data_IF_624495869331
#
_entry.id   IF_624495869331
#
_cell.length_a   1.000
_cell.length_b   1.000
_cell.length_c   1.000
_cell.angle_alpha   90.00
_cell.angle_beta   90.00
_cell.angle_gamma   90.00
#
_symmetry.space_group_name_H-M   'P 1'
#
loop_
_entity.id
_entity.type
_entity.pdbx_description
1 polymer ?
#
# COMPACT_ATOMS: atom_id res chain seq x y z
N UNK A 1 -40.62 32.06 22.56
CA UNK A 1 -40.38 31.74 23.64
C UNK A 1 -39.45 30.54 23.98
N UNK A 2 -38.48 31.10 24.73
CA UNK A 2 -36.91 30.60 24.80
C UNK A 2 -35.71 30.68 24.04
N UNK A 3 -34.89 31.48 23.94
CA UNK A 3 -33.88 31.39 25.33
C UNK A 3 -32.55 30.56 24.66
N UNK A 4 -31.55 30.85 24.48
CA UNK A 4 -29.95 30.10 24.58
C UNK A 4 -29.09 30.34 23.63
N UNK A 5 -28.03 31.13 24.45
CA UNK A 5 -27.21 31.93 24.69
C UNK A 5 -25.53 30.97 24.19
N UNK A 6 -24.73 32.42 23.20
CA UNK A 6 -23.74 32.59 23.68
C UNK A 6 -22.54 31.57 23.02
N UNK A 7 -21.79 31.44 22.14
CA UNK A 7 -20.22 30.65 21.90
C UNK A 7 -19.86 32.12 21.41
N UNK A 8 -18.79 32.86 22.52
CA UNK A 8 -17.84 33.80 22.77
C UNK A 8 -16.31 33.46 22.50
N UNK A 9 -16.13 33.63 20.98
CA UNK A 9 -14.55 34.11 21.23
C UNK A 9 -13.91 32.94 20.91
N UNK A 10 -12.64 32.76 19.70
CA UNK A 10 -10.89 32.72 19.66
C UNK A 10 -10.95 33.59 17.82
N UNK A 11 -10.91 34.55 17.91
CA UNK A 11 -9.24 34.93 17.61
C UNK A 11 -8.75 34.30 16.52
N UNK A 12 -8.86 34.70 15.78
CA UNK A 12 -7.69 35.98 14.90
C UNK A 12 -6.26 35.20 15.36
N UNK A 13 -5.44 34.91 14.12
CA UNK A 13 -4.38 35.62 13.34
C UNK A 13 -4.10 34.65 11.84
N UNK A 14 -4.72 35.42 11.04
CA UNK A 14 -4.08 35.12 9.48
C UNK A 14 -3.28 36.56 9.06
N UNK A 15 -2.32 36.39 8.56
CA UNK A 15 -1.54 37.81 7.93
C UNK A 15 -0.45 37.82 8.97
N UNK A 16 1.29 38.37 8.30
CA UNK A 16 1.85 38.18 7.20
C UNK A 16 3.06 38.44 7.32
N UNK A 17 3.95 37.76 6.00
CA UNK A 17 5.05 38.16 5.59
C UNK A 17 5.88 39.10 6.67
N UNK A 18 7.36 38.82 6.35
CA UNK A 18 8.93 39.20 6.31
C UNK A 18 9.05 40.06 7.32
N UNK A 19 10.66 40.02 7.88
CA UNK A 19 11.64 41.11 7.86
C UNK A 19 13.02 40.37 8.37
N UNK A 20 13.80 40.05 7.90
CA UNK A 20 15.12 39.87 7.73
C UNK A 20 15.76 41.20 8.92
N UNK A 21 16.33 41.07 9.71
CA UNK A 21 17.31 41.54 10.67
C UNK A 21 18.35 40.73 10.49
N UNK A 22 19.10 40.97 9.87
CA UNK A 22 20.79 40.93 10.33
C UNK A 22 21.39 41.52 11.47
N UNK A 23 21.66 40.75 12.71
CA UNK A 23 22.63 41.09 13.68
C UNK A 23 23.80 40.16 13.80
N UNK A 24 24.64 40.76 12.74
CA UNK A 24 25.92 40.49 13.01
C UNK A 24 26.80 41.81 14.31
N UNK A 25 26.62 41.12 15.70
CA UNK A 25 27.88 42.09 16.38
C UNK A 25 28.65 40.38 17.38
N UNK A 26 29.93 40.87 17.36
CA UNK A 26 31.14 40.22 17.82
C UNK A 26 30.99 40.99 18.98
N UNK A 27 31.02 39.71 20.25
CA UNK A 27 31.68 39.96 21.41
C UNK A 27 32.41 38.83 21.86
N UNK A 28 33.90 38.78 21.89
CA UNK A 28 35.09 38.01 22.36
C UNK A 28 34.43 36.59 23.89
N UNK A 29 34.41 35.79 23.22
CA UNK A 29 34.58 34.75 24.69
C UNK A 29 35.37 33.41 24.29
N UNK A 30 36.44 33.11 24.59
CA UNK A 30 37.38 31.91 24.33
C UNK A 30 36.83 30.71 25.09
N UNK A 31 36.94 29.74 24.24
CA UNK A 31 36.40 28.56 24.39
C UNK A 31 36.35 27.65 23.16
N UNK A 32 37.74 27.13 22.77
CA UNK A 32 37.83 26.25 21.72
C UNK A 32 36.86 25.18 21.72
N UNK A 33 35.99 25.17 22.02
CA UNK A 33 34.75 23.36 21.48
C UNK A 33 34.51 23.30 20.13
N UNK A 34 35.13 23.22 19.51
CA UNK A 34 34.45 22.94 18.02
C UNK A 34 33.30 22.11 18.31
N UNK A 35 32.13 22.64 17.79
CA UNK A 35 30.92 22.18 18.06
C UNK A 35 31.14 21.16 17.01
N UNK A 36 30.88 19.51 16.61
CA UNK A 36 30.62 18.79 15.64
C UNK A 36 29.22 19.23 15.33
N UNK A 37 29.87 20.11 13.73
CA UNK A 37 28.82 20.08 12.76
C UNK A 37 27.60 19.45 12.95
N UNK A 38 26.21 19.30 12.53
CA UNK A 38 25.59 18.07 12.58
C UNK A 38 25.79 17.86 10.96
N UNK A 39 26.48 16.34 11.21
CA UNK A 39 26.45 15.85 9.59
C UNK A 39 24.79 16.01 9.58
N UNK A 40 24.22 16.27 7.86
CA UNK A 40 23.27 15.91 7.60
C UNK A 40 23.49 14.81 7.39
N UNK A 41 22.80 13.28 7.85
CA UNK A 41 23.25 12.44 7.32
C UNK A 41 22.29 12.14 6.07
N UNK A 42 23.29 12.11 5.43
CA UNK A 42 22.77 12.06 3.86
C UNK A 42 22.07 10.44 3.42
N UNK A 43 21.03 10.66 4.01
CA UNK A 43 19.55 10.17 3.45
C UNK A 43 19.42 9.72 1.90
N UNK A 44 20.47 8.00 1.94
CA UNK A 44 20.88 7.69 1.40
C UNK A 44 19.42 7.69 0.34
N UNK A 45 18.64 8.06 -1.06
CA UNK A 45 17.57 7.69 -1.67
C UNK A 45 17.05 6.31 -1.93
N UNK A 46 15.56 6.43 -0.98
CA UNK A 46 15.19 5.11 -0.74
C UNK A 46 15.08 4.22 -2.35
N UNK A 47 15.52 3.11 -2.04
CA UNK A 47 15.97 1.97 -3.33
C UNK A 47 14.76 1.84 -4.00
N UNK A 48 14.59 2.02 -5.45
CA UNK A 48 13.75 1.79 -6.36
C UNK A 48 13.62 0.69 -6.69
N UNK A 49 12.81 0.14 -6.49
CA UNK A 49 12.33 -1.49 -6.58
C UNK A 49 11.28 -1.00 -7.79
N UNK A 50 11.45 -1.51 -9.42
CA UNK A 50 10.70 -0.94 -10.44
C UNK A 50 9.34 -1.77 -10.15
N UNK A 51 8.03 -0.79 -10.58
CA UNK A 51 7.00 -1.50 -10.31
C UNK A 51 6.19 -0.85 -9.13
N UNK A 52 6.70 -0.54 -7.88
CA UNK A 52 6.70 -0.09 -6.27
C UNK A 52 6.38 1.54 -6.98
N UNK A 53 5.47 2.31 -6.29
CA UNK A 53 5.64 3.66 -5.71
C UNK A 53 6.60 3.77 -4.56
N UNK A 54 7.01 5.14 -4.34
CA UNK A 54 7.94 5.71 -3.16
C UNK A 54 7.28 5.45 -1.93
N UNK A 55 5.83 5.35 -1.68
CA UNK A 55 5.72 5.23 -0.27
C UNK A 55 5.53 3.26 0.03
N UNK A 56 5.39 2.68 -1.25
CA UNK A 56 5.57 1.39 -1.33
C UNK A 56 7.11 0.70 -0.73
N UNK A 57 7.67 1.23 -1.85
CA UNK A 57 9.59 1.05 -1.69
C UNK A 57 10.05 1.33 0.07
N UNK A 58 9.15 2.03 0.27
CA UNK A 58 9.83 2.77 2.03
C UNK A 58 8.89 1.94 2.63
N UNK A 59 7.26 1.14 2.71
CA UNK A 59 7.28 -0.01 3.21
C UNK A 59 8.45 -1.01 3.48
N UNK A 60 8.31 -1.25 1.83
CA UNK A 60 9.39 -2.71 2.12
C UNK A 60 10.84 -2.27 2.16
N UNK A 61 10.88 -1.43 2.57
CA UNK A 61 12.65 -1.23 3.07
C UNK A 61 12.49 -1.20 4.60
N UNK A 62 11.26 -1.16 5.26
CA UNK A 62 10.91 -0.92 6.57
C UNK A 62 10.76 -2.03 6.92
N UNK A 63 9.50 -2.86 6.63
CA UNK A 63 8.88 -4.18 6.94
C UNK A 63 9.08 -5.50 5.94
N UNK A 64 9.84 -5.41 4.74
CA UNK A 64 9.87 -6.20 3.62
C UNK A 64 8.58 -6.59 2.68
N UNK A 65 8.59 -7.06 2.07
CA UNK A 65 6.99 -7.63 1.47
C UNK A 65 6.01 -8.14 2.42
N UNK A 66 4.84 -7.72 1.83
CA UNK A 66 3.56 -8.34 2.86
C UNK A 66 3.32 -9.58 3.00
N UNK A 67 2.86 -10.41 3.98
CA UNK A 67 2.91 -11.60 3.84
C UNK A 67 1.71 -12.14 3.01
N UNK A 68 0.66 -10.91 3.09
CA UNK A 68 -0.61 -11.32 2.09
C UNK A 68 -0.60 -9.92 1.40
N UNK A 69 -1.37 -9.57 0.10
CA UNK A 69 -1.98 -8.50 -0.24
C UNK A 69 -2.99 -8.84 -1.20
N UNK A 70 -3.92 -7.54 -1.12
CA UNK A 70 -5.02 -7.97 -2.12
C UNK A 70 -4.81 -6.40 -3.08
N UNK A 71 -5.16 -6.47 -4.04
CA UNK A 71 -5.62 -5.55 -5.56
C UNK A 71 -6.86 -5.56 -6.29
N UNK A 72 -7.15 -4.95 -6.04
CA UNK A 72 -8.51 -4.14 -6.90
C UNK A 72 -7.78 -3.23 -7.93
N UNK A 73 -8.44 -3.35 -9.11
CA UNK A 73 -7.98 -2.41 -10.58
C UNK A 73 -9.08 -1.84 -10.67
N UNK A 74 -9.85 -0.71 -10.99
CA UNK A 74 -10.69 -0.08 -11.87
C UNK A 74 -10.44 -0.61 -13.36
N UNK A 75 -11.90 -0.84 -14.13
CA UNK A 75 -11.02 -1.23 -15.30
C UNK A 75 -11.53 0.24 -15.84
N UNK A 76 -12.33 1.00 -15.88
CA UNK A 76 -12.43 1.94 -16.10
C UNK A 76 -11.52 3.30 -15.73
N UNK A 77 -11.11 3.65 -14.68
CA UNK A 77 -9.84 4.30 -14.51
C UNK A 77 -8.51 4.04 -14.65
N UNK A 78 -8.45 2.77 -14.49
CA UNK A 78 -6.98 2.08 -14.18
C UNK A 78 -6.49 2.85 -12.88
N UNK A 79 -7.32 2.61 -11.68
CA UNK A 79 -7.14 3.26 -10.42
C UNK A 79 -6.81 1.85 -9.62
N UNK A 80 -5.41 1.86 -8.80
CA UNK A 80 -5.36 0.67 -8.36
C UNK A 80 -5.07 0.76 -6.39
N UNK A 81 -6.35 0.39 -5.68
CA UNK A 81 -6.16 0.19 -4.54
C UNK A 81 -5.96 -1.20 -3.99
N UNK A 82 -4.89 -1.28 -3.34
CA UNK A 82 -4.34 -2.38 -2.83
C UNK A 82 -4.16 -2.52 -0.87
N UNK A 83 -4.41 -3.54 -0.37
CA UNK A 83 -4.25 -3.70 0.74
C UNK A 83 -2.78 -4.75 1.00
N UNK A 84 -1.77 -4.10 1.78
CA UNK A 84 -0.73 -4.56 2.38
C UNK A 84 -0.58 -5.40 3.62
N UNK A 85 -0.69 -7.17 3.91
CA UNK A 85 -0.94 -7.29 5.38
C UNK A 85 0.18 -8.14 5.71
N UNK A 86 0.54 -7.16 7.24
CA UNK A 86 1.49 -8.11 7.57
C UNK A 86 1.13 -8.24 9.14
N UNK A 87 1.30 -9.87 9.29
CA UNK A 87 0.70 -10.41 10.09
C UNK A 87 1.77 -10.14 11.49
N UNK A 88 2.92 -10.31 11.08
CA UNK A 88 3.84 -10.31 12.58
C UNK A 88 3.96 -8.85 13.24
N UNK A 89 3.54 -7.68 12.62
CA UNK A 89 3.24 -6.76 12.74
C UNK A 89 1.86 -6.17 13.40
N UNK A 90 1.00 -7.59 13.51
CA UNK A 90 -0.64 -6.81 13.56
C UNK A 90 -1.05 -5.88 12.90
N UNK A 91 -1.01 -5.37 11.35
CA UNK A 91 -1.13 -4.53 10.34
C UNK A 91 -1.33 -4.73 9.37
N UNK A 92 -2.43 -3.91 8.86
CA UNK A 92 -2.94 -3.78 6.99
C UNK A 92 -2.56 -2.22 7.11
N UNK A 93 -1.99 -2.14 5.59
CA UNK A 93 -1.32 -0.85 5.08
C UNK A 93 -2.42 -0.87 3.49
N UNK A 94 -2.63 0.50 3.60
CA UNK A 94 -3.76 0.59 2.36
C UNK A 94 -3.27 1.53 1.33
N UNK A 95 -3.02 1.57 -0.12
CA UNK A 95 -2.75 2.30 -0.81
C UNK A 95 -3.58 2.42 -2.08
N UNK A 96 -3.56 3.59 -2.29
CA UNK A 96 -4.11 4.02 -3.63
C UNK A 96 -3.48 5.02 -4.47
N UNK A 97 -3.25 3.87 -5.84
CA UNK A 97 -2.49 4.38 -6.62
C UNK A 97 -1.18 4.94 -6.12
N UNK A 98 -0.56 3.69 -5.64
CA UNK A 98 0.63 3.29 -4.83
C UNK A 98 0.75 4.12 -3.59
N UNK A 99 0.39 5.62 -3.51
CA UNK A 99 0.59 6.46 -1.96
C UNK A 99 -1.05 6.01 -1.03
N UNK A 100 0.20 5.91 0.35
CA UNK A 100 -0.22 5.34 1.35
C UNK A 100 -1.30 5.80 2.22
N UNK A 101 -2.76 5.42 2.17
CA UNK A 101 -3.91 6.63 2.63
C UNK A 101 -4.70 5.69 4.23
N UNK A 102 -4.05 4.35 4.35
CA UNK A 102 -4.93 4.16 5.45
C UNK A 102 -4.28 3.00 6.24
N UNK A 103 -4.13 2.86 7.70
CA UNK A 103 -3.87 1.58 8.22
C UNK A 103 -5.11 0.72 9.35
N UNK A 104 -4.58 -0.21 9.67
CA UNK A 104 -6.28 -0.67 10.17
C UNK A 104 -4.87 -2.12 10.90
N UNK A 105 -5.11 -1.95 12.48
CA UNK A 105 -5.20 -3.36 12.87
C UNK A 105 -5.75 -4.53 12.51
N UNK A 106 -4.92 -5.66 12.54
CA UNK A 106 -5.55 -7.24 12.52
C UNK A 106 -4.86 -7.64 12.88
N UNK A 107 -5.92 -9.18 13.10
CA UNK A 107 -5.78 -10.22 13.98
C UNK A 107 -4.24 -10.96 13.01
N UNK A 108 -3.57 -12.20 14.05
CA UNK A 108 -2.70 -12.62 13.51
C UNK A 108 -2.88 -13.92 12.65
N UNK A 109 -3.25 -14.09 11.68
CA UNK A 109 -3.62 -15.28 11.02
C UNK A 109 -2.90 -15.91 10.03
N UNK A 110 -1.36 -16.06 10.20
CA UNK A 110 -0.33 -16.16 9.64
C UNK A 110 -0.13 -18.44 9.51
N UNK A 111 -1.27 -18.61 10.87
CA UNK A 111 -0.83 -20.11 11.39
C UNK A 111 -2.22 -20.98 10.01
N UNK A 112 -3.22 -20.08 9.50
CA UNK A 112 -4.08 -20.06 8.53
C UNK A 112 -3.81 -19.68 7.48
N UNK A 113 -2.89 -18.69 7.13
CA UNK A 113 -2.60 -18.53 5.40
C UNK A 113 -1.12 -17.93 6.16
N UNK A 114 -0.29 -18.66 5.77
CA UNK A 114 1.65 -18.68 5.14
C UNK A 114 1.65 -17.45 4.49
N UNK A 115 3.04 -16.77 4.47
CA UNK A 115 3.27 -15.93 3.83
C UNK A 115 3.16 -16.45 2.31
N UNK A 116 2.78 -15.11 1.77
CA UNK A 116 3.31 -15.49 -0.20
C UNK A 116 4.56 -15.55 -0.61
N UNK A 117 5.19 -16.03 -1.27
CA UNK A 117 6.57 -15.67 -2.09
C UNK A 117 6.08 -15.07 -3.22
N UNK A 118 4.85 -14.15 -3.39
CA UNK A 118 4.30 -13.60 -4.70
C UNK A 118 4.42 -11.81 -3.94
N UNK A 119 5.06 -10.84 -5.17
CA UNK A 119 4.54 -9.22 -4.90
C UNK A 119 3.79 -8.88 -5.85
N UNK A 120 3.66 -7.28 -5.03
CA UNK A 120 2.48 -6.82 -5.61
C UNK A 120 2.87 -6.75 -7.05
N UNK A 121 3.74 -6.16 -7.39
CA UNK A 121 4.18 -5.12 -8.55
C UNK A 121 4.32 -6.70 -9.64
N UNK A 122 4.45 -7.61 -9.33
CA UNK A 122 4.33 -8.48 -10.17
C UNK A 122 2.86 -8.56 -11.41
N UNK A 123 1.70 -8.29 -10.85
CA UNK A 123 0.37 -8.10 -10.86
C UNK A 123 0.21 -6.79 -11.82
N UNK A 124 -0.45 -7.00 -13.14
CA UNK A 124 -0.45 -5.81 -13.97
C UNK A 124 -1.93 -5.72 -14.69
N UNK A 125 -2.61 -4.56 -14.56
CA UNK A 125 -3.69 -4.65 -15.60
C UNK A 125 -3.89 -5.65 -16.89
N UNK A 126 -2.50 -4.81 -17.39
CA UNK A 126 -2.81 -6.00 -18.34
C UNK A 126 -2.00 -7.58 -18.87
N UNK A 127 -1.65 -8.16 -17.59
CA UNK A 127 -1.00 -9.26 -17.59
C UNK A 127 -2.55 -10.43 -17.75
N UNK A 128 -2.00 -11.28 -18.72
CA UNK A 128 -3.12 -12.36 -19.18
C UNK A 128 -3.36 -13.52 -18.21
N UNK A 129 -4.35 -14.61 -18.14
CA UNK A 129 -4.48 -15.83 -17.59
C UNK A 129 -3.14 -16.44 -17.78
N UNK A 130 -2.29 -16.66 -19.08
CA UNK A 130 -1.17 -17.76 -19.24
C UNK A 130 0.12 -16.95 -18.57
N UNK A 131 0.23 -15.65 -18.54
CA UNK A 131 1.11 -14.64 -18.17
C UNK A 131 0.88 -14.90 -16.36
N UNK A 132 0.16 -15.22 -16.06
CA UNK A 132 -0.39 -15.51 -14.47
C UNK A 132 -0.03 -16.82 -14.13
N UNK A 133 -0.16 -17.75 -15.39
CA UNK A 133 0.28 -19.17 -14.98
C UNK A 133 1.18 -19.62 -15.06
N UNK A 134 1.88 -18.47 -15.49
CA UNK A 134 3.91 -19.15 -15.67
C UNK A 134 4.59 -18.51 -14.23
N UNK A 135 3.49 -17.62 -13.36
CA UNK A 135 3.74 -17.28 -12.06
C UNK A 135 3.63 -18.21 -11.07
N UNK A 136 2.28 -18.00 -11.41
CA UNK A 136 1.24 -18.79 -9.87
C UNK A 136 1.03 -20.35 -10.10
N UNK A 137 1.46 -20.85 -11.51
CA UNK A 137 1.65 -22.30 -11.65
C UNK A 137 0.28 -23.03 -12.28
N UNK A 138 -0.26 -24.07 -12.91
CA UNK A 138 -1.56 -24.31 -13.21
C UNK A 138 -2.65 -23.75 -12.19
N UNK A 139 -3.67 -23.52 -13.03
CA UNK A 139 -5.22 -23.28 -12.29
C UNK A 139 -5.66 -24.15 -11.28
N UNK A 140 -5.71 -24.09 -10.66
CA UNK A 140 -7.39 -24.94 -9.84
C UNK A 140 -8.54 -25.57 -10.18
N UNK A 141 -8.84 -23.87 -10.58
CA UNK A 141 -9.94 -23.97 -10.82
C UNK A 141 -10.42 -22.68 -11.98
N UNK A 142 -11.23 -22.94 -12.83
CA UNK A 142 -11.83 -21.67 -13.49
C UNK A 142 -13.37 -21.26 -13.76
N UNK A 143 -13.87 -20.23 -13.66
CA UNK A 143 -15.12 -19.95 -13.89
C UNK A 143 -15.82 -18.67 -14.76
N UNK A 144 -15.99 -18.88 -15.39
CA UNK A 144 -16.57 -17.51 -16.42
C UNK A 144 -17.99 -16.97 -15.50
N UNK A 145 -18.50 -16.09 -15.13
CA UNK A 145 -19.54 -15.25 -14.60
C UNK A 145 -19.98 -14.26 -15.42
N UNK A 146 -21.16 -14.62 -16.26
CA UNK A 146 -21.86 -13.29 -16.68
C UNK A 146 -22.29 -12.34 -16.16
N UNK A 147 -22.30 -11.29 -15.99
CA UNK A 147 -22.87 -10.04 -15.67
C UNK A 147 -24.19 -9.94 -16.19
N UNK A 148 -24.92 -9.73 -15.73
CA UNK A 148 -26.48 -9.29 -16.45
C UNK A 148 -26.47 -8.11 -16.71
N UNK A 149 -26.00 -7.12 -15.97
CA UNK A 149 -26.34 -5.95 -15.96
C UNK A 149 -25.53 -5.28 -17.02
N UNK A 150 -23.98 -5.70 -17.34
CA UNK A 150 -23.19 -5.31 -18.09
C UNK A 150 -22.87 -5.76 -19.11
N UNK A 151 -23.73 -7.11 -20.03
CA UNK A 151 -23.08 -8.08 -21.02
C UNK A 151 -21.86 -8.26 -20.82
N UNK A 152 -20.63 -7.99 -19.68
CA UNK A 152 -19.59 -8.20 -19.81
C UNK A 152 -19.34 -9.87 -19.36
N UNK A 153 -18.27 -10.54 -19.57
CA UNK A 153 -18.06 -11.96 -19.18
C UNK A 153 -16.91 -11.27 -18.05
N UNK A 154 -16.89 -11.98 -17.17
CA UNK A 154 -15.67 -12.13 -15.86
C UNK A 154 -15.12 -13.36 -15.54
N UNK A 155 -14.13 -13.53 -15.93
CA UNK A 155 -13.63 -15.08 -15.25
C UNK A 155 -13.10 -14.83 -13.84
N UNK A 156 -13.49 -15.74 -13.13
CA UNK A 156 -12.23 -16.20 -12.00
C UNK A 156 -11.51 -16.93 -11.81
N UNK A 157 -10.94 -17.32 -11.83
CA UNK A 157 -9.08 -18.17 -11.80
C UNK A 157 -8.63 -18.76 -10.04
N UNK A 158 -8.84 -19.15 -10.13
CA UNK A 158 -8.08 -19.88 -8.47
C UNK A 158 -7.16 -20.82 -8.75
N UNK A 159 -5.84 -20.46 -8.53
CA UNK A 159 -4.68 -20.80 -8.73
C UNK A 159 -4.25 -21.27 -6.99
N UNK A 160 -3.50 -22.05 -6.07
CA UNK A 160 -2.69 -22.85 -5.15
C UNK A 160 -2.37 -21.62 -4.25
N UNK A 161 -1.95 -20.47 -4.91
CA UNK A 161 -1.82 -18.93 -4.39
C UNK A 161 -1.92 -18.05 -4.21
N UNK A 162 -2.91 -17.86 -5.46
CA UNK A 162 -3.94 -16.59 -5.64
C UNK A 162 -5.17 -16.56 -6.17
N UNK A 163 -5.83 -16.03 -6.00
CA UNK A 163 -7.43 -15.97 -6.87
C UNK A 163 -7.24 -14.34 -7.65
N UNK A 164 -7.29 -14.79 -8.91
CA UNK A 164 -7.66 -13.87 -10.27
C UNK A 164 -9.14 -13.60 -10.73
N UNK A 165 -9.19 -12.16 -10.18
CA UNK A 165 -10.21 -11.45 -11.26
C UNK A 165 -9.98 -11.58 -12.68
N UNK A 166 -10.77 -11.58 -13.56
CA UNK A 166 -10.97 -10.83 -15.12
C UNK A 166 -12.03 -10.45 -15.43
N UNK A 167 -11.92 -9.36 -16.24
CA UNK A 167 -12.93 -8.50 -17.01
C UNK A 167 -12.67 -8.68 -18.45
N UNK A 168 -13.18 -8.63 -19.07
CA UNK A 168 -13.08 -8.66 -20.90
C UNK A 168 -11.83 -8.80 -20.93
N UNK A 169 -10.91 -9.59 -20.48
CA UNK A 169 -9.36 -9.92 -20.71
C UNK A 169 -8.40 -9.91 -19.56
N UNK A 170 -8.61 -7.97 -18.75
CA UNK A 170 -8.28 -7.43 -17.85
C UNK A 170 -7.76 -7.83 -16.89
N UNK A 171 -6.83 -7.69 -16.12
CA UNK A 171 -6.50 -7.86 -14.68
C UNK A 171 -7.60 -6.95 -13.62
N UNK A 172 -8.11 -7.57 -13.01
CA UNK A 172 -9.10 -6.39 -11.88
C UNK A 172 -9.17 -6.96 -10.72
N UNK A 173 -8.50 -7.87 -10.04
CA UNK A 173 -8.86 -8.24 -8.72
C UNK A 173 -7.52 -9.12 -8.45
N UNK A 174 -6.53 -9.02 -7.24
CA UNK A 174 -5.81 -10.45 -7.22
C UNK A 174 -6.06 -10.86 -5.35
N UNK A 175 -5.84 -11.81 -5.01
CA UNK A 175 -5.78 -12.33 -3.56
C UNK A 175 -5.05 -13.11 -3.68
N UNK A 176 -4.41 -12.69 -2.41
CA UNK A 176 -2.95 -13.74 -2.05
C UNK A 176 -3.43 -14.66 -0.56
N UNK A 177 -4.40 -13.77 0.02
CA UNK A 177 -4.47 -15.13 1.20
C UNK A 177 -5.54 -16.47 0.75
N UNK A 178 -5.11 -16.81 0.17
CA UNK A 178 -5.69 -18.14 -0.55
C UNK A 178 -5.41 -19.39 0.98
N UNK A 179 -6.97 -19.99 1.59
CA UNK A 179 -6.17 -21.60 2.49
C UNK A 179 -5.36 -22.39 1.41
N UNK A 180 -4.44 -23.00 2.15
CA UNK A 180 -3.91 -24.41 1.37
C UNK A 180 -5.11 -25.65 1.05
N UNK A 181 -4.96 -25.81 0.28
CA UNK A 181 -5.69 -27.44 -0.35
C UNK A 181 -5.36 -28.05 0.73
N UNK A 182 -6.99 -28.74 1.24
CA UNK A 182 -7.04 -29.46 2.09
C UNK A 182 -6.57 -31.13 1.45
N UNK A 183 -5.27 -31.42 1.89
CA UNK A 183 -4.90 -32.49 1.12
C UNK A 183 -5.76 -33.59 2.00
N UNK A 184 -6.15 -34.72 0.88
CA UNK A 184 -6.84 -35.70 1.99
C UNK A 184 -5.50 -36.69 2.45
N UNK A 185 -5.93 -36.53 3.85
CA UNK A 185 -5.04 -38.01 5.20
C UNK A 185 -5.14 -39.03 4.10
N UNK A 186 -4.22 -39.87 3.25
CA UNK A 186 -4.26 -40.78 3.17
C UNK A 186 -3.80 -42.10 4.55
#
# INVERSE_FOLDING_TARGET
MMDGKAFRSVGHIVLAWLAVLLIAAVMSGCGEEAMPVPQEESVAPPSSIPGLSLDQCRLVEELGYPDHFFISIDPLSSDRVETWTYFAEGKAIDFDNGRRFGEKAIEDESAKYPPTQLHPQDFKPSMTPEEAAQILGKPVYSHDVQDSLTSSNSTIIVFEKAILLYRKGQLIGVDTKVAPPKVPVQ
#
